data_IF_864758130055
#
_entry.id   IF_864758130055
#
_cell.length_a   1.000
_cell.length_b   1.000
_cell.length_c   1.000
_cell.angle_alpha   90.00
_cell.angle_beta   90.00
_cell.angle_gamma   90.00
#
_symmetry.space_group_name_H-M   'P 1'
#
loop_
_entity.id
_entity.type
_entity.pdbx_description
1 polymer ?
#
# COMPACT_ATOMS: atom_id res chain seq x y z
N UNK A 1 6.42 -9.01 20.08
CA UNK A 1 7.26 -8.98 18.84
C UNK A 1 7.49 -7.57 18.28
N UNK A 2 8.46 -7.08 18.00
CA UNK A 2 8.42 -5.63 17.43
C UNK A 2 8.60 -5.40 16.14
N UNK A 3 7.65 -4.74 15.53
CA UNK A 3 7.71 -4.66 14.17
C UNK A 3 8.17 -2.55 13.60
N UNK A 4 8.44 -2.67 12.94
CA UNK A 4 8.94 -1.33 12.02
C UNK A 4 8.30 -1.22 11.11
N UNK A 5 7.23 -0.34 11.39
CA UNK A 5 6.82 0.42 9.58
C UNK A 5 7.34 1.61 9.21
N UNK A 6 8.30 1.63 7.96
CA UNK A 6 8.93 2.53 7.25
C UNK A 6 7.51 3.73 6.28
N UNK A 7 7.31 4.73 6.49
CA UNK A 7 6.64 5.47 6.27
C UNK A 7 4.99 5.17 6.62
N UNK A 8 5.00 5.58 7.85
CA UNK A 8 3.81 5.37 9.15
C UNK A 8 2.62 6.54 8.46
N UNK A 9 3.64 7.60 7.98
CA UNK A 9 2.44 8.65 7.46
C UNK A 9 1.57 8.58 6.25
N UNK A 10 2.02 7.35 5.31
CA UNK A 10 1.36 6.96 4.15
C UNK A 10 0.21 6.82 3.90
N UNK A 11 -0.45 6.67 3.08
CA UNK A 11 -2.06 5.53 3.09
C UNK A 11 -1.61 4.41 3.40
N UNK A 12 -1.12 3.55 2.99
CA UNK A 12 -1.00 2.11 3.82
C UNK A 12 -0.22 2.42 5.17
N UNK A 13 0.94 3.69 5.57
CA UNK A 13 1.30 3.22 6.32
C UNK A 13 0.91 3.42 7.85
N UNK A 14 -0.17 4.41 8.11
CA UNK A 14 -0.74 5.19 8.83
C UNK A 14 -1.63 3.68 9.40
N UNK A 15 -2.54 2.88 8.17
CA UNK A 15 -3.39 1.70 8.60
C UNK A 15 -2.43 0.49 8.78
N UNK A 16 -1.06 0.04 9.13
CA UNK A 16 -0.31 -1.07 9.27
C UNK A 16 -0.59 -0.78 10.82
N UNK A 17 -0.08 0.97 11.04
CA UNK A 17 0.50 1.61 12.51
C UNK A 17 -1.43 1.13 13.77
N UNK A 18 -1.96 1.53 12.69
CA UNK A 18 -3.55 1.38 13.50
C UNK A 18 -3.78 -0.09 13.69
N UNK A 19 -3.52 -0.80 12.98
CA UNK A 19 -4.30 -2.07 13.01
C UNK A 19 -2.99 -2.83 13.98
N UNK A 20 -1.84 -3.05 13.17
CA UNK A 20 -0.86 -3.85 13.79
C UNK A 20 -0.41 -3.40 15.76
N UNK A 21 -0.83 -2.18 15.93
CA UNK A 21 -0.18 -1.74 17.26
C UNK A 21 -1.34 -2.37 18.67
N UNK A 22 -2.39 -3.05 17.89
CA UNK A 22 -3.45 -3.77 19.16
C UNK A 22 -2.52 -5.38 19.29
N UNK A 23 -2.28 -5.81 18.41
CA UNK A 23 -1.43 -7.35 19.09
C UNK A 23 0.59 -7.38 18.57
N UNK A 24 0.77 -6.22 18.87
CA UNK A 24 2.80 -5.88 18.33
C UNK A 24 2.99 -4.84 19.25
N UNK A 25 4.18 -4.55 19.48
CA UNK A 25 5.08 -3.55 19.78
C UNK A 25 5.35 -2.57 18.67
N UNK A 26 4.71 -1.61 17.56
CA UNK A 26 4.95 -1.27 16.35
C UNK A 26 5.99 -0.05 16.24
N UNK A 27 6.88 0.23 15.92
CA UNK A 27 7.89 1.26 15.62
C UNK A 27 7.43 2.03 14.51
N UNK A 28 7.45 2.83 14.13
CA UNK A 28 7.40 3.59 12.48
C UNK A 28 8.21 5.11 12.36
N UNK A 29 8.25 5.20 11.19
CA UNK A 29 9.42 6.32 10.70
C UNK A 29 8.16 7.32 10.11
N UNK A 30 8.57 8.85 10.22
CA UNK A 30 7.86 9.62 9.53
C UNK A 30 8.90 10.92 9.19
N UNK A 31 8.57 11.28 7.82
CA UNK A 31 9.17 12.61 7.12
C UNK A 31 9.37 13.44 7.82
N UNK A 32 8.05 14.11 8.83
CA UNK A 32 7.58 15.38 9.23
C UNK A 32 8.10 15.02 10.53
N UNK A 33 7.23 16.02 10.98
CA UNK A 33 6.89 16.32 13.17
C UNK A 33 5.23 15.44 13.47
N UNK A 34 5.17 14.97 14.53
CA UNK A 34 4.24 13.97 14.95
C UNK A 34 3.51 14.44 15.26
N UNK A 35 3.73 16.46 15.32
CA UNK A 35 2.48 17.16 16.37
C UNK A 35 1.88 17.45 14.89
N UNK A 36 2.30 17.41 14.02
CA UNK A 36 1.65 17.23 12.40
C UNK A 36 0.23 16.77 12.10
N UNK A 37 0.17 15.47 12.85
CA UNK A 37 -0.58 14.08 12.81
C UNK A 37 -1.50 13.88 14.42
N UNK A 38 -0.94 14.87 15.27
CA UNK A 38 -1.68 14.24 16.67
C UNK A 38 -2.98 14.39 16.61
N UNK A 39 -3.69 15.46 15.63
CA UNK A 39 -5.07 15.17 15.36
C UNK A 39 -6.18 13.96 14.93
N UNK A 40 -4.75 12.85 14.51
CA UNK A 40 -5.27 11.62 13.86
C UNK A 40 -5.20 10.80 14.98
N UNK A 41 -4.62 10.66 16.25
CA UNK A 41 -4.18 9.99 17.37
C UNK A 41 -4.27 8.29 16.99
N UNK A 42 -2.98 8.54 15.72
CA UNK A 42 -2.70 7.38 15.18
C UNK A 42 -1.03 6.74 16.06
N UNK A 43 -0.36 8.04 16.48
CA UNK A 43 0.77 8.11 16.16
C UNK A 43 1.55 8.39 17.73
N UNK A 44 2.29 7.19 18.46
CA UNK A 44 2.50 7.24 19.71
C UNK A 44 4.11 7.97 19.57
N UNK A 45 4.07 9.30 20.35
CA UNK A 45 5.58 9.86 20.50
C UNK A 45 6.85 8.87 21.06
N UNK A 46 6.89 8.04 21.52
CA UNK A 46 8.02 7.35 22.00
C UNK A 46 8.09 6.14 20.77
N UNK A 47 7.14 5.77 20.11
CA UNK A 47 7.24 4.52 19.36
C UNK A 47 7.16 5.23 17.79
N UNK A 48 7.12 6.21 17.66
CA UNK A 48 7.38 7.21 16.32
C UNK A 48 8.99 7.90 16.07
N UNK A 49 9.51 7.35 14.72
CA UNK A 49 10.63 8.45 14.87
C UNK A 49 10.62 9.31 13.46
N UNK A 50 10.75 10.54 14.00
CA UNK A 50 10.37 11.52 12.91
C UNK A 50 11.29 12.10 11.75
N UNK A 51 11.40 12.87 11.02
CA UNK A 51 12.43 13.29 10.04
C UNK A 51 13.68 12.33 9.91
N UNK A 52 12.63 11.41 9.41
CA UNK A 52 13.77 10.17 8.78
C UNK A 52 13.88 9.98 7.14
N UNK A 53 14.75 10.57 6.50
CA UNK A 53 15.00 10.29 5.14
C UNK A 53 15.43 9.22 4.63
N UNK A 54 15.07 8.05 3.96
CA UNK A 54 14.78 6.82 3.79
C UNK A 54 16.25 6.59 2.53
N UNK A 55 16.40 8.06 2.11
CA UNK A 55 17.57 8.11 1.10
C UNK A 55 18.91 8.36 1.29
N UNK A 56 18.87 8.49 3.05
CA UNK A 56 20.09 8.76 4.10
C UNK A 56 20.65 7.84 4.76
N UNK A 57 21.79 6.54 3.77
CA UNK A 57 21.55 5.13 4.25
C UNK A 57 22.22 4.89 5.62
N UNK A 58 22.89 5.68 6.48
CA UNK A 58 23.28 5.81 7.86
C UNK A 58 22.26 6.48 8.53
N UNK A 59 21.56 7.51 8.44
CA UNK A 59 20.16 7.42 9.02
C UNK A 59 19.08 5.95 9.12
N UNK A 60 19.21 5.55 7.95
CA UNK A 60 18.47 4.25 7.85
C UNK A 60 18.39 3.18 8.84
N UNK A 61 20.02 2.88 8.68
CA UNK A 61 20.41 1.90 9.31
C UNK A 61 20.88 2.18 10.79
N UNK A 62 21.14 3.40 11.34
CA UNK A 62 20.73 3.68 12.86
C UNK A 62 19.53 3.57 13.09
N UNK A 63 18.31 3.57 12.66
CA UNK A 63 17.11 3.52 12.77
C UNK A 63 16.65 2.02 13.07
N UNK A 64 17.07 1.02 12.13
CA UNK A 64 16.85 -0.48 12.03
C UNK A 64 17.42 -0.88 13.34
N UNK A 65 19.25 -0.68 13.02
CA UNK A 65 19.68 -0.96 14.39
C UNK A 65 18.85 -0.56 15.84
N UNK A 66 18.82 0.71 15.84
CA UNK A 66 18.10 1.01 17.28
C UNK A 66 16.91 0.45 17.59
N UNK A 67 16.45 0.38 16.49
CA UNK A 67 14.78 -0.16 17.17
C UNK A 67 14.97 -1.91 17.28
N UNK A 68 16.35 -2.44 17.17
CA UNK A 68 16.23 -3.82 16.53
C UNK A 68 14.74 -4.70 16.33
N UNK A 69 14.21 -4.37 14.96
CA UNK A 69 12.89 -5.40 14.79
C UNK A 69 13.07 -6.60 14.48
N UNK A 70 11.56 -7.43 15.35
CA UNK A 70 11.86 -8.82 14.30
C UNK A 70 11.04 -8.77 12.67
N UNK A 71 10.32 -8.06 12.59
CA UNK A 71 9.88 -7.40 10.85
C UNK A 71 9.71 -6.33 10.57
N UNK A 72 10.34 -5.90 9.68
CA UNK A 72 10.25 -4.70 9.14
C UNK A 72 9.43 -4.55 7.63
N UNK A 73 8.22 -3.52 7.79
CA UNK A 73 7.55 -3.49 6.74
C UNK A 73 7.72 -2.15 6.07
N UNK A 74 8.25 -2.12 4.94
CA UNK A 74 8.44 -1.54 3.86
C UNK A 74 6.92 -0.34 3.03
N UNK A 75 6.47 0.40 3.53
CA UNK A 75 5.20 1.24 2.73
C UNK A 75 5.63 2.33 1.82
N UNK A 76 7.11 2.27 1.64
CA UNK A 76 7.64 3.81 1.54
C UNK A 76 7.77 3.32 -0.14
N UNK A 77 7.26 4.15 -0.92
CA UNK A 77 7.72 3.99 -2.35
C UNK A 77 6.71 5.22 -3.28
N UNK A 78 7.13 5.85 -4.15
CA UNK A 78 6.69 6.59 -5.18
C UNK A 78 5.72 6.21 -5.61
N UNK A 79 4.78 6.54 -6.10
CA UNK A 79 3.14 6.82 -6.66
C UNK A 79 3.40 7.60 -7.72
N UNK A 80 2.77 7.12 -8.95
CA UNK A 80 2.54 7.78 -10.14
C UNK A 80 1.89 9.26 -10.44
N UNK A 81 1.35 9.42 -9.26
CA UNK A 81 -0.22 10.88 -8.69
C UNK A 81 0.62 11.50 -8.56
N UNK A 82 1.82 11.71 -7.48
CA UNK A 82 3.16 12.48 -6.98
C UNK A 82 3.88 13.09 -7.95
N UNK A 83 3.99 13.97 -7.69
CA UNK A 83 4.61 15.10 -8.71
C UNK A 83 6.39 14.73 -8.68
N UNK A 84 6.78 14.11 -7.41
CA UNK A 84 7.64 13.72 -7.37
C UNK A 84 8.43 12.06 -8.18
N UNK A 85 7.41 11.52 -8.67
CA UNK A 85 6.81 10.78 -10.23
C UNK A 85 7.82 11.03 -11.40
N UNK A 86 8.16 12.42 -11.45
CA UNK A 86 8.42 12.81 -12.64
C UNK A 86 10.33 12.80 -12.24
N UNK A 87 10.70 12.87 -11.68
CA UNK A 87 11.61 12.87 -10.81
C UNK A 87 12.27 11.01 -11.30
N UNK A 88 12.97 10.72 -12.02
CA UNK A 88 13.66 9.41 -12.24
C UNK A 88 14.37 8.78 -11.82
N UNK A 89 15.36 9.58 -10.78
CA UNK A 89 16.21 9.32 -10.09
C UNK A 89 15.57 9.19 -8.48
N UNK A 90 15.08 9.95 -7.64
CA UNK A 90 14.01 9.59 -6.47
C UNK A 90 13.23 8.30 -6.83
N UNK A 91 12.83 8.04 -7.91
CA UNK A 91 11.85 7.16 -8.21
C UNK A 91 12.69 5.67 -8.39
N UNK A 92 13.80 5.45 -9.15
CA UNK A 92 14.63 4.97 -8.85
C UNK A 92 14.71 4.30 -7.75
N UNK A 93 15.54 5.66 -6.68
CA UNK A 93 16.01 4.80 -5.56
C UNK A 93 15.34 4.81 -4.43
N UNK A 94 13.85 4.75 -4.23
CA UNK A 94 13.01 4.28 -3.42
C UNK A 94 11.81 3.33 -3.90
N UNK A 95 12.04 3.42 -5.34
CA UNK A 95 11.32 1.95 -5.50
C UNK A 95 11.76 0.98 -6.18
N UNK A 96 13.11 1.15 -6.48
CA UNK A 96 13.60 -0.26 -6.69
C UNK A 96 15.13 -0.20 -5.86
N UNK A 97 16.04 0.78 -5.16
CA UNK A 97 17.02 0.41 -4.73
C UNK A 97 16.47 0.21 -3.21
N UNK A 98 15.76 1.48 -2.16
CA UNK A 98 16.01 1.14 -0.94
C UNK A 98 14.98 -0.65 -0.58
N UNK A 99 14.42 -1.27 -1.71
CA UNK A 99 13.59 -2.50 -0.98
C UNK A 99 15.16 -3.23 -0.95
N UNK A 100 15.83 -3.49 -1.64
CA UNK A 100 17.31 -4.20 -1.53
C UNK A 100 18.24 -3.46 -0.47
N UNK A 101 18.15 -2.52 -0.56
CA UNK A 101 19.14 -1.74 1.02
C UNK A 101 18.30 -2.29 2.34
N UNK A 102 17.21 -2.22 2.48
CA UNK A 102 16.34 -2.82 3.55
C UNK A 102 16.47 -4.47 3.60
N UNK A 103 16.55 -5.39 2.92
CA UNK A 103 16.92 -6.55 2.94
C UNK A 103 18.13 -7.02 3.16
N UNK A 104 19.15 -6.51 2.63
CA UNK A 104 20.20 -6.47 3.52
C UNK A 104 20.40 -5.87 5.47
N UNK A 105 19.89 -4.86 5.26
CA UNK A 105 19.79 -4.05 6.40
C UNK A 105 19.12 -5.17 7.59
N UNK A 106 17.86 -5.82 7.12
CA UNK A 106 16.74 -6.86 7.67
C UNK A 106 17.99 -7.65 7.72
N UNK A 107 18.56 -8.60 7.52
CA UNK A 107 19.35 -9.62 6.98
C UNK A 107 20.53 -9.59 8.39
N UNK A 108 21.11 -8.43 8.82
CA UNK A 108 22.09 -7.70 10.07
C UNK A 108 21.49 -7.95 11.31
N UNK A 109 20.12 -7.92 11.10
CA UNK A 109 19.35 -7.83 12.39
C UNK A 109 18.70 -8.75 12.53
N UNK A 110 18.87 -9.58 12.00
CA UNK A 110 18.09 -10.94 11.92
C UNK A 110 16.47 -10.99 11.65
N UNK A 111 15.95 -9.81 10.66
CA UNK A 111 14.86 -9.41 10.94
C UNK A 111 14.19 -10.22 9.50
N UNK A 112 12.57 -10.00 9.30
CA UNK A 112 11.87 -10.57 8.33
C UNK A 112 11.57 -8.98 7.73
N UNK A 113 12.20 -9.04 6.44
CA UNK A 113 11.28 -8.02 5.66
C UNK A 113 10.33 -8.11 5.15
N UNK A 114 8.98 -7.94 4.84
CA UNK A 114 7.88 -7.52 3.98
C UNK A 114 7.79 -6.34 3.25
N UNK A 115 7.87 -6.18 1.73
CA UNK A 115 7.78 -5.30 0.91
C UNK A 115 6.53 -5.20 0.14
N UNK A 116 6.00 -4.04 -0.77
CA UNK A 116 4.74 -4.28 -1.44
C UNK A 116 5.57 -3.77 -2.84
N UNK A 117 5.12 -4.87 -3.44
CA UNK A 117 5.26 -4.35 -4.85
C UNK A 117 3.48 -3.90 -5.61
N UNK A 118 3.49 -4.06 -7.02
CA UNK A 118 2.01 -3.17 -7.75
C UNK A 118 1.99 -4.49 -8.55
N UNK A 119 0.57 -3.99 -8.96
CA UNK A 119 -0.30 -4.80 -10.32
C UNK A 119 0.60 -3.74 -11.68
N UNK A 120 0.91 -3.20 -11.48
CA UNK A 120 1.65 -2.02 -12.65
C UNK A 120 3.00 -2.59 -13.04
N UNK A 121 3.65 -3.15 -12.26
CA UNK A 121 4.29 -4.46 -13.18
C UNK A 121 3.92 -4.93 -14.62
N UNK A 122 2.63 -4.64 -14.86
CA UNK A 122 1.62 -5.69 -16.07
C UNK A 122 1.34 -4.52 -16.59
N UNK A 123 1.48 -4.43 -18.11
CA UNK A 123 0.97 -3.01 -18.69
C UNK A 123 -0.74 -3.02 -18.45
N UNK A 124 -1.18 -4.01 -18.32
CA UNK A 124 -2.68 -4.32 -18.33
C UNK A 124 -3.41 -4.92 -19.79
N UNK A 125 -2.94 -5.43 -20.49
CA UNK A 125 -3.38 -5.74 -21.86
C UNK A 125 -3.80 -6.86 -21.37
N UNK A 126 -3.89 -7.44 -20.34
CA UNK A 126 -4.07 -9.33 -20.24
C UNK A 126 -4.00 -8.74 -18.46
N UNK A 127 -5.69 -9.35 -18.06
CA UNK A 127 -5.77 -9.56 -16.72
C UNK A 127 -5.68 -10.77 -16.01
N UNK A 128 -5.59 -11.17 -14.53
CA UNK A 128 -5.55 -12.52 -14.31
C UNK A 128 -4.01 -13.17 -14.32
N UNK A 129 -3.16 -11.99 -14.09
CA UNK A 129 -1.48 -12.38 -14.14
C UNK A 129 -1.18 -13.08 -12.82
N UNK A 130 -0.46 -14.16 -13.49
CA UNK A 130 -0.04 -15.34 -12.04
C UNK A 130 1.64 -14.44 -11.46
N UNK A 131 1.84 -14.96 -10.84
CA UNK A 131 3.42 -14.89 -10.29
C UNK A 131 4.81 -15.72 -11.27
N UNK A 132 3.95 -16.38 -11.90
CA UNK A 132 4.48 -16.93 -13.30
C UNK A 132 4.89 -16.24 -14.69
N UNK A 133 4.24 -15.06 -14.43
CA UNK A 133 3.81 -14.03 -16.05
C UNK A 133 4.69 -13.24 -15.63
N UNK A 134 5.33 -12.63 -16.55
CA UNK A 134 6.86 -11.65 -16.88
C UNK A 134 6.39 -10.80 -16.76
N UNK A 135 7.05 -9.97 -15.96
CA UNK A 135 6.54 -7.97 -15.67
C UNK A 135 6.87 -7.69 -17.10
N UNK A 136 6.12 -6.63 -17.49
CA UNK A 136 5.98 -6.21 -18.48
C UNK A 136 5.86 -4.83 -19.08
N UNK A 137 5.51 -4.19 -17.93
CA UNK A 137 5.37 -2.55 -17.54
C UNK A 137 6.55 -2.03 -18.31
N UNK A 138 5.66 -0.99 -19.71
CA UNK A 138 6.91 -0.03 -20.02
C UNK A 138 7.19 1.33 -19.38
N UNK A 139 6.33 1.85 -18.48
CA UNK A 139 6.29 3.17 -17.84
C UNK A 139 7.27 2.96 -16.75
N UNK A 140 8.07 4.07 -16.28
CA UNK A 140 9.16 3.98 -15.27
C UNK A 140 8.80 3.39 -13.95
N UNK A 141 7.32 3.96 -13.28
CA UNK A 141 6.68 3.34 -12.16
C UNK A 141 6.58 1.68 -12.08
N UNK A 142 6.20 0.96 -12.95
CA UNK A 142 5.72 -0.18 -13.19
C UNK A 142 7.30 -0.78 -13.01
N UNK A 143 8.35 -0.24 -14.24
CA UNK A 143 9.99 -0.64 -14.41
C UNK A 143 10.65 -0.56 -12.99
N UNK A 144 10.33 0.67 -12.30
CA UNK A 144 11.19 0.46 -11.33
C UNK A 144 10.62 0.03 -9.51
N UNK A 145 9.46 -0.46 -9.87
CA UNK A 145 8.71 -1.60 -8.63
C UNK A 145 8.83 -2.90 -8.93
N UNK A 146 9.03 -3.19 -10.00
CA UNK A 146 9.76 -4.60 -10.57
C UNK A 146 11.20 -4.73 -10.14
N UNK A 147 12.03 -3.89 -10.19
CA UNK A 147 13.44 -4.05 -10.02
C UNK A 147 13.75 -4.15 -8.30
N UNK A 148 12.55 -3.68 -7.64
CA UNK A 148 12.79 -3.66 -6.40
C UNK A 148 11.74 -4.78 -5.72
N UNK A 149 11.48 -5.66 -6.51
CA UNK A 149 10.99 -6.97 -6.18
C UNK A 149 12.22 -7.73 -4.98
N UNK A 150 12.37 -8.19 -3.84
CA UNK A 150 12.76 -8.73 -3.48
C UNK A 150 12.74 -10.05 -3.04
N UNK A 151 12.96 -11.02 -3.58
CA UNK A 151 12.09 -12.77 -3.68
C UNK A 151 13.61 -13.79 -2.83
N UNK A 152 14.25 -12.68 -2.46
CA UNK A 152 15.55 -13.58 -1.68
C UNK A 152 15.50 -13.88 -0.77
N UNK A 153 16.11 -14.84 0.08
CA UNK A 153 16.60 -14.36 1.56
C UNK A 153 14.70 -14.54 2.73
N UNK A 154 15.60 -13.58 4.03
CA UNK A 154 14.11 -13.47 4.76
C UNK A 154 12.97 -12.78 4.56
N UNK A 155 12.94 -12.59 2.96
CA UNK A 155 11.82 -11.48 2.44
C UNK A 155 10.85 -12.06 1.80
N UNK A 156 9.60 -11.27 1.67
CA UNK A 156 8.24 -11.12 1.42
C UNK A 156 8.15 -10.35 0.33
N UNK A 157 7.93 -10.37 -1.14
CA UNK A 157 7.30 -9.27 -1.71
C UNK A 157 5.46 -9.81 -1.80
N UNK A 158 5.10 -8.72 -1.85
CA UNK A 158 3.24 -8.65 -1.96
C UNK A 158 3.02 -7.77 -3.11
N UNK A 159 2.60 -8.35 -4.78
CA UNK A 159 2.15 -7.62 -5.56
C UNK A 159 1.03 -7.95 -5.21
N UNK A 160 0.42 -6.31 -5.18
CA UNK A 160 -1.38 -6.08 -4.66
C UNK A 160 -1.15 -4.42 -5.38
N UNK A 161 -2.64 -4.02 -5.43
CA UNK A 161 -2.82 -2.69 -5.75
C UNK A 161 -3.71 -2.28 -4.28
N UNK A 162 -3.81 -1.01 -3.94
CA UNK A 162 -4.69 -0.42 -2.82
C UNK A 162 -4.97 0.96 -3.09
N UNK A 163 -6.10 0.84 -2.50
CA UNK A 163 -6.90 2.11 -2.45
C UNK A 163 -7.65 2.05 -0.47
N UNK A 164 -7.44 3.82 -0.56
CA UNK A 164 -7.59 4.36 0.98
C UNK A 164 -7.38 5.74 0.69
N UNK A 165 -7.91 6.33 2.22
CA UNK A 165 -8.07 7.42 2.66
C UNK A 165 -6.64 7.97 3.21
N UNK A 166 -6.13 9.17 3.42
CA UNK A 166 -4.93 9.98 3.13
C UNK A 166 -4.82 10.74 4.30
N UNK A 167 -3.57 10.48 4.80
CA UNK A 167 -3.41 11.86 6.16
C UNK A 167 -3.01 13.02 5.62
N UNK A 168 -3.73 14.00 5.38
CA UNK A 168 -3.12 15.66 4.95
C UNK A 168 -2.76 15.28 3.78
N UNK A 169 -3.02 14.62 2.38
CA UNK A 169 -2.87 14.41 1.16
C UNK A 169 -4.04 14.31 0.10
N UNK A 170 -3.72 14.48 -1.34
CA UNK A 170 -5.03 14.19 -1.97
C UNK A 170 -4.80 13.49 -3.15
N UNK A 171 -4.07 12.78 -3.23
CA UNK A 171 -3.37 11.80 -4.18
C UNK A 171 -4.21 10.72 -4.54
N UNK A 172 -5.03 10.06 -4.13
CA UNK A 172 -5.07 8.67 -4.09
C UNK A 172 -6.36 8.39 -4.60
N UNK A 173 -7.39 7.81 -5.25
CA UNK A 173 -8.63 7.27 -6.04
C UNK A 173 -9.65 7.86 -4.99
N UNK A 174 -9.51 7.79 -4.13
CA UNK A 174 -10.66 7.95 -2.74
C UNK A 174 -10.60 9.52 -2.78
N UNK A 175 -9.43 10.05 -2.17
CA UNK A 175 -9.56 11.55 -2.01
C UNK A 175 -9.49 12.32 -2.95
N UNK A 176 -9.33 11.74 -4.18
CA UNK A 176 -10.13 12.01 -5.71
C UNK A 176 -11.45 12.16 -5.69
N UNK A 177 -12.08 11.20 -5.84
CA UNK A 177 -13.37 10.82 -6.08
C UNK A 177 -14.13 11.75 -4.68
N UNK A 178 -13.80 12.06 -3.44
CA UNK A 178 -14.54 12.80 -2.09
C UNK A 178 -13.99 13.58 -2.64
N UNK A 179 -13.32 14.41 -3.67
CA UNK A 179 -13.07 16.02 -4.03
C UNK A 179 -14.03 15.96 -4.94
N UNK A 180 -14.60 15.77 -5.32
CA UNK A 180 -15.18 16.02 -7.25
C UNK A 180 -16.96 15.77 -6.20
N UNK A 181 -17.25 16.02 -5.11
CA UNK A 181 -18.36 16.48 -4.38
C UNK A 181 -19.42 17.12 -5.73
N UNK A 182 -20.51 17.52 -5.98
CA UNK A 182 -21.37 18.04 -6.63
C UNK A 182 -20.86 18.31 -8.14
N UNK A 183 -19.90 17.13 -8.43
CA UNK A 183 -19.59 17.64 -9.81
C UNK A 183 -20.14 15.94 -11.04
N UNK A 184 -19.92 15.91 -12.02
CA UNK A 184 -19.57 14.41 -12.77
C UNK A 184 -18.06 14.11 -13.11
N UNK A 185 -18.01 12.50 -12.36
CA UNK A 185 -16.71 11.91 -13.03
C UNK A 185 -16.81 10.76 -14.07
N UNK A 186 -15.84 10.56 -14.60
CA UNK A 186 -16.25 9.22 -15.71
C UNK A 186 -15.55 7.94 -14.97
N UNK A 187 -16.40 6.88 -14.71
CA UNK A 187 -16.24 6.02 -14.40
C UNK A 187 -16.31 4.71 -15.22
N UNK A 188 -14.75 4.28 -15.59
CA UNK A 188 -14.57 3.65 -16.49
C UNK A 188 -14.77 1.99 -16.82
N UNK A 189 -15.70 1.23 -17.42
CA UNK A 189 -16.40 0.31 -17.34
C UNK A 189 -15.25 -1.35 -17.49
N UNK A 190 -14.07 -0.84 -18.30
CA UNK A 190 -13.36 -1.81 -19.00
C UNK A 190 -11.69 -1.43 -18.22
N UNK A 191 -11.89 -0.36 -16.99
CA UNK A 191 -10.83 -0.43 -16.31
C UNK A 191 -11.01 -1.19 -15.38
N UNK A 192 -10.20 -2.68 -15.36
CA UNK A 192 -10.13 -3.82 -14.61
C UNK A 192 -9.20 -3.87 -13.44
N UNK A 193 -9.54 -3.48 -11.91
CA UNK A 193 -8.63 -3.86 -10.59
C UNK A 193 -9.13 -5.06 -9.92
N UNK A 194 -8.25 -5.14 -9.10
CA UNK A 194 -8.56 -5.93 -8.01
C UNK A 194 -7.63 -6.05 -6.41
N UNK A 195 -7.66 -5.00 -6.01
CA UNK A 195 -6.67 -4.71 -5.08
C UNK A 195 -7.72 -4.82 -3.82
N UNK A 196 -7.12 -3.90 -2.39
CA UNK A 196 -7.53 -3.69 -1.30
C UNK A 196 -7.96 -2.46 -0.72
N UNK A 197 -9.08 -1.95 -0.14
CA UNK A 197 -8.78 -0.80 1.13
C UNK A 197 -7.48 -1.38 1.95
N UNK A 198 -6.76 -0.36 2.37
CA UNK A 198 -5.74 -0.07 3.23
C UNK A 198 -6.01 -1.11 4.23
N UNK A 199 -6.68 -0.76 4.87
CA UNK A 199 -7.52 -1.25 6.30
C UNK A 199 -7.42 -2.98 5.96
N UNK A 200 -7.93 -3.22 4.90
CA UNK A 200 -8.39 -5.02 4.57
C UNK A 200 -7.09 -5.38 4.61
N UNK A 201 -6.27 -4.65 3.74
CA UNK A 201 -4.74 -5.00 3.37
C UNK A 201 -3.66 -5.18 4.67
N UNK A 202 -4.09 -4.20 5.50
CA UNK A 202 -3.71 -4.48 6.89
C UNK A 202 -3.72 -5.37 7.59
N UNK A 203 -5.02 -5.96 7.77
CA UNK A 203 -5.81 -7.44 8.47
C UNK A 203 -4.42 -8.36 7.74
N UNK A 204 -4.66 -8.45 6.29
CA UNK A 204 -3.84 -9.68 5.89
C UNK A 204 -2.07 -9.58 6.34
N UNK A 205 -1.78 -8.83 6.61
CA UNK A 205 -0.62 -8.13 6.78
C UNK A 205 -0.01 -8.67 8.33
N UNK A 206 -1.21 -8.33 9.12
CA UNK A 206 -1.03 -8.66 10.58
C UNK A 206 -1.44 -10.17 10.65
N UNK A 207 -1.94 -10.87 9.62
CA UNK A 207 -2.07 -12.78 9.95
C UNK A 207 -1.08 -12.87 9.10
N UNK A 208 -0.41 -12.26 7.87
CA UNK A 208 0.71 -12.68 7.96
C UNK A 208 1.93 -12.65 8.87
N UNK A 209 2.14 -11.93 9.49
CA UNK A 209 3.01 -11.67 10.63
C UNK A 209 3.01 -12.90 11.79
N UNK A 210 1.36 -13.10 11.53
CA UNK A 210 1.16 -14.00 12.94
C UNK A 210 1.12 -15.60 12.95
N UNK A 211 1.12 -15.41 11.47
CA UNK A 211 0.15 -17.27 11.01
C UNK A 211 1.24 -17.68 10.28
N UNK A 212 1.53 -17.11 9.21
CA UNK A 212 2.95 -17.00 7.84
C UNK A 212 4.63 -16.74 8.16
N UNK A 213 4.86 -17.04 9.24
CA UNK A 213 6.13 -16.74 9.79
C UNK A 213 7.24 -17.23 8.45
N UNK A 214 7.02 -18.15 7.94
CA UNK A 214 7.51 -18.87 7.05
C UNK A 214 7.78 -18.48 5.21
N UNK A 215 6.46 -17.82 5.19
CA UNK A 215 6.54 -17.35 3.64
C UNK A 215 7.57 -16.33 3.20
N UNK A 216 7.92 -16.92 1.91
CA UNK A 216 9.37 -15.83 1.58
C UNK A 216 8.85 -15.92 -0.22
N UNK A 217 9.57 -15.10 -0.47
CA UNK A 217 9.48 -14.72 -2.43
C UNK A 217 8.53 -13.77 -2.39
N UNK A 218 7.88 -14.32 -3.58
CA UNK A 218 6.54 -13.30 -4.46
C UNK A 218 5.37 -14.05 -4.39
N UNK A 219 4.39 -12.92 -4.13
CA UNK A 219 2.90 -13.46 -4.16
C UNK A 219 2.31 -12.51 -4.71
N UNK A 220 1.25 -13.17 -5.19
CA UNK A 220 -0.11 -12.04 -5.51
C UNK A 220 -1.01 -11.80 -4.59
N UNK A 221 -1.15 -11.07 -3.95
CA UNK A 221 -2.53 -10.50 -2.90
C UNK A 221 -3.57 -9.70 -3.67
N UNK A 222 -4.65 -10.06 -3.85
CA UNK A 222 -5.74 -9.80 -5.06
C UNK A 222 -7.03 -9.64 -4.17
N UNK A 223 -7.82 -9.51 -4.17
CA UNK A 223 -9.41 -9.49 -4.33
C UNK A 223 -9.99 -10.18 -5.70
N UNK A 224 -11.46 -10.00 -5.31
CA UNK A 224 -12.06 -10.31 -6.65
C UNK A 224 -12.06 -9.27 -7.29
N UNK A 225 -12.06 -9.09 -9.10
CA UNK A 225 -12.08 -8.21 -9.86
C UNK A 225 -13.21 -7.01 -10.10
N UNK A 226 -12.82 -6.35 -10.34
CA UNK A 226 -14.07 -4.93 -10.68
C UNK A 226 -13.21 -3.96 -11.22
N UNK A 227 -14.36 -3.50 -12.01
CA UNK A 227 -14.39 -2.23 -12.78
C UNK A 227 -14.24 -0.79 -12.15
N UNK A 228 -13.38 -0.48 -12.75
CA UNK A 228 -13.66 1.29 -11.73
C UNK A 228 -14.96 2.33 -11.71
N UNK A 229 -15.83 1.68 -12.75
CA UNK A 229 -16.82 2.32 -12.94
C UNK A 229 -18.07 1.46 -11.39
N UNK A 230 -17.87 1.05 -11.43
CA UNK A 230 -18.65 -0.03 -10.47
C UNK A 230 -17.78 0.20 -8.32
N UNK A 231 -16.63 0.41 -8.69
CA UNK A 231 -16.00 0.78 -7.39
C UNK A 231 -16.33 2.49 -7.38
N UNK A 232 -16.52 3.34 -8.37
CA UNK A 232 -17.01 4.23 -7.73
C UNK A 232 -18.29 4.45 -7.44
N UNK A 233 -19.38 3.58 -7.93
CA UNK A 233 -20.69 3.53 -7.07
C UNK A 233 -20.68 2.99 -5.68
N UNK A 234 -20.04 2.28 -5.73
CA UNK A 234 -19.79 1.80 -4.23
C UNK A 234 -19.33 2.69 -3.51
N UNK A 235 -18.10 3.58 -3.51
CA UNK A 235 -17.55 4.73 -2.33
C UNK A 235 -18.95 5.55 -2.88
N UNK A 236 -19.32 6.48 -3.83
CA UNK A 236 -20.64 6.85 -3.77
C UNK A 236 -21.85 7.24 -2.99
N UNK A 237 -22.14 5.35 -2.56
CA UNK A 237 -23.17 4.77 -2.17
C UNK A 237 -23.03 4.77 -0.33
N UNK A 238 -21.29 4.48 -0.10
CA UNK A 238 -21.23 4.40 0.94
C UNK A 238 -20.60 5.42 1.84
N UNK A 239 -19.61 6.44 1.66
CA UNK A 239 -19.84 7.66 1.53
C UNK A 239 -20.55 9.00 1.31
N UNK A 240 -21.51 7.94 0.86
CA UNK A 240 -23.28 9.47 1.11
C UNK A 240 -22.67 10.48 0.32
N UNK A 241 -22.13 10.40 -0.60
CA UNK A 241 -21.61 11.28 -1.12
C UNK A 241 -22.50 11.57 -2.82
N UNK A 242 -22.86 12.95 -3.11
CA UNK A 242 -23.54 13.37 -4.24
C UNK A 242 -22.21 13.59 -5.93
N UNK A 243 -22.17 12.89 -6.21
CA UNK A 243 -20.91 12.42 -7.37
C UNK A 243 -22.01 12.06 -8.36
N UNK A 244 -21.94 12.46 -9.61
CA UNK A 244 -22.56 11.49 -10.79
C UNK A 244 -21.29 10.88 -11.43
N UNK A 245 -21.49 9.60 -11.36
CA UNK A 245 -20.70 8.97 -11.94
C UNK A 245 -21.26 8.02 -13.60
N UNK A 246 -20.41 9.11 -14.65
CA UNK A 246 -20.69 8.56 -16.09
C UNK A 246 -19.71 7.38 -16.77
N UNK A 247 -20.91 6.47 -17.21
CA UNK A 247 -20.04 5.59 -18.01
C UNK A 247 -18.73 5.70 -19.03
N UNK A 248 -18.13 5.22 -18.98
CA UNK A 248 -16.92 5.66 -20.15
C UNK A 248 -16.51 3.93 -20.43
N UNK A 249 -16.77 3.55 -21.62
CA UNK A 249 -16.51 2.67 -22.00
C UNK A 249 -15.16 2.85 -23.36
N UNK A 250 -14.58 3.48 -23.54
CA UNK A 250 -13.59 3.77 -24.39
C UNK A 250 -12.44 3.08 -24.13
N UNK A 251 -12.02 3.72 -22.59
CA UNK A 251 -10.80 3.20 -22.21
C UNK A 251 -10.61 1.58 -21.60
N UNK A 252 -9.96 0.93 -21.67
CA UNK A 252 -9.84 -0.75 -21.45
C UNK A 252 -8.29 -1.02 -21.31
N UNK A 253 -8.25 -1.64 -19.82
CA UNK A 253 -6.98 -2.26 -19.60
C UNK A 253 -7.62 -3.11 -18.07
N UNK A 254 -6.93 -3.84 -18.03
CA UNK A 254 -7.20 -5.36 -16.76
C UNK A 254 -5.55 -5.43 -16.11
N UNK A 255 -5.74 -4.77 -15.06
CA UNK A 255 -4.28 -5.33 -14.42
C UNK A 255 -4.87 -5.95 -13.31
N UNK A 256 -6.08 -6.91 -13.30
CA UNK A 256 -6.14 -8.10 -12.15
C UNK A 256 -5.12 -9.36 -12.33
N UNK A 257 -5.07 -9.29 -10.65
CA UNK A 257 -4.02 -10.63 -10.54
C UNK A 257 -4.43 -11.54 -9.71
N UNK A 258 -3.99 -13.13 -10.11
CA UNK A 258 -4.42 -13.97 -9.84
C UNK A 258 -3.73 -14.53 -8.49
N UNK A 259 -4.22 -14.47 -7.83
CA UNK A 259 -3.66 -14.73 -6.13
C UNK A 259 -3.85 -16.27 -5.85
N UNK A 260 -4.55 -17.46 -6.66
CA UNK A 260 -4.62 -18.74 -6.14
C UNK A 260 -3.05 -19.17 -5.34
N UNK A 261 -1.99 -18.81 -5.86
CA UNK A 261 -0.79 -19.56 -4.91
C UNK A 261 -0.97 -19.28 -3.44
N UNK A 262 -1.13 -18.04 -3.28
CA UNK A 262 -1.56 -16.92 -2.21
C UNK A 262 -2.19 -17.69 -1.08
N UNK A 263 -3.77 -18.01 -1.63
CA UNK A 263 -4.61 -18.12 -1.48
C UNK A 263 -4.95 -20.06 -0.69
N UNK A 264 -4.16 -20.35 -1.60
CA UNK A 264 -3.83 -22.03 -1.27
C UNK A 264 -2.92 -22.17 -0.24
N UNK A 265 -1.81 -21.48 0.11
CA UNK A 265 -0.85 -21.20 1.76
C UNK A 265 -1.82 -20.73 3.00
N UNK A 266 -2.13 -19.35 2.43
CA UNK A 266 -2.58 -18.77 3.66
C UNK A 266 -4.44 -19.25 4.19
N UNK A 267 -4.90 -20.30 2.76
CA UNK A 267 -6.39 -20.74 3.24
C UNK A 267 -7.14 -18.99 3.36
N UNK A 268 -6.86 -17.76 3.01
CA UNK A 268 -7.59 -16.41 2.69
C UNK A 268 -8.50 -16.57 1.75
N UNK A 269 -9.83 -15.63 2.08
CA UNK A 269 -10.45 -15.54 1.57
C UNK A 269 -11.03 -14.18 1.19
N UNK A 270 -11.44 -13.41 0.45
CA UNK A 270 -11.27 -11.77 0.69
C UNK A 270 -13.01 -11.61 0.54
N UNK A 271 -12.72 -10.45 1.04
CA UNK A 271 -14.40 -10.35 1.18
C UNK A 271 -14.63 -9.64 0.40
N UNK A 272 -16.32 -9.53 0.39
CA UNK A 272 -17.06 -8.46 -1.01
C UNK A 272 -16.36 -7.18 -0.96
N UNK A 273 -16.37 -6.70 -2.37
CA UNK A 273 -16.09 -5.12 -2.32
C UNK A 273 -16.92 -4.18 -1.70
N UNK A 274 -18.66 -4.67 -1.44
CA UNK A 274 -19.21 -3.89 -1.18
C UNK A 274 -19.11 -3.78 0.64
N UNK A 275 -18.55 -5.40 1.00
CA UNK A 275 -18.28 -5.08 2.92
C UNK A 275 -17.32 -4.11 3.12
N UNK A 276 -16.04 -4.19 1.90
CA UNK A 276 -14.56 -3.75 2.15
C UNK A 276 -14.62 -1.98 2.16
N UNK A 277 -15.58 -1.59 1.15
CA UNK A 277 -16.17 -0.67 0.79
C UNK A 277 -16.43 -0.09 2.15
N UNK A 278 -17.73 -0.89 2.62
CA UNK A 278 -18.60 -0.02 3.86
C UNK A 278 -17.50 -0.08 4.86
N UNK A 279 -16.56 -0.96 5.45
CA UNK A 279 -15.24 -1.20 6.33
C UNK A 279 -14.71 0.17 6.42
N UNK A 280 -14.35 0.65 4.86
CA UNK A 280 -13.22 1.57 4.82
C UNK A 280 -14.19 2.68 5.05
N UNK A 281 -15.48 3.40 4.73
CA UNK A 281 -16.22 4.26 5.23
C UNK A 281 -16.59 4.61 6.47
N UNK A 282 -16.55 3.40 6.74
CA UNK A 282 -16.94 3.76 8.38
C UNK A 282 -16.07 3.77 9.52
N UNK A 283 -14.44 3.69 8.72
CA UNK A 283 -13.37 4.58 9.72
C UNK A 283 -13.40 5.51 10.19
N UNK A 284 -13.14 5.59 11.81
CA UNK A 284 -13.42 7.14 12.65
C UNK A 284 -12.25 7.70 12.45
N UNK A 285 -11.52 7.55 11.90
CA UNK A 285 -10.05 8.37 12.03
C UNK A 285 -10.75 9.46 10.83
N UNK A 286 -10.25 10.76 12.05
CA UNK A 286 -10.48 12.05 11.56
C UNK A 286 -10.05 13.02 10.23
N UNK A 287 -9.85 12.33 9.26
CA UNK A 287 -9.41 12.84 7.80
C UNK A 287 -9.59 13.96 7.37
N UNK A 288 -10.99 14.51 7.55
CA UNK A 288 -11.18 15.95 6.99
C UNK A 288 -10.78 17.04 7.93
N UNK A 289 -10.31 16.95 9.48
CA UNK A 289 -9.82 17.14 10.40
C UNK A 289 -8.55 18.40 9.75
N UNK A 290 -7.91 18.06 8.64
CA UNK A 290 -6.19 18.49 8.58
C UNK A 290 -7.06 19.87 7.39
N UNK A 291 -7.25 21.08 8.51
CA UNK A 291 -7.37 22.32 7.48
C UNK A 291 -6.05 22.96 7.42
N UNK A 292 -5.78 23.11 5.70
CA UNK A 292 -5.13 23.73 5.33
C UNK A 292 -4.42 24.79 5.92
#
# INVERSE_FOLDING_TARGET
MKILVLGGSGMLGHKLVQQLSGDFDVWTTIRGEVERLANFGIFERERTIEQVDVEDSDTLTRVIESVAPNVIFNAIGVVKQVPTAKNAAATIALNSLLPHQLAYLAERVGARLITISTDCVFDGTRGMTTEADHPNATDLYGKSKHLGEVVEGNALTLRTSIIGRELGTRHSLVEWFLSNRGKTVKGFTNAIYSGFPTFIFAEIVADLIKNHAELRGLYHVSSDAINKYDLLLLLRKYYGVEIEVERFDEFKIDRSLDSTKFREVTKFKPRSWEEMIAIMASDPTPYDSFSR
#
